data_IF_776412811145
#
_entry.id   IF_776412811145
#
_cell.length_a   1.000
_cell.length_b   1.000
_cell.length_c   1.000
_cell.angle_alpha   90.00
_cell.angle_beta   90.00
_cell.angle_gamma   90.00
#
_symmetry.space_group_name_H-M   'P 1'
#
loop_
_entity.id
_entity.type
_entity.pdbx_description
1 polymer ?
#
# COMPACT_ATOMS: atom_id res chain seq x y z
N UNK A 1 -65.73 -22.82 65.83
CA UNK A 1 -64.32 -23.42 65.75
C UNK A 1 -63.54 -24.72 64.72
N UNK A 2 -63.20 -24.43 63.85
CA UNK A 2 -62.49 -25.49 62.76
C UNK A 2 -61.76 -26.18 63.73
N UNK A 3 -61.41 -27.20 64.03
CA UNK A 3 -60.64 -28.25 65.29
C UNK A 3 -59.67 -28.59 64.47
N UNK A 4 -58.21 -28.12 64.18
CA UNK A 4 -56.87 -28.83 63.39
C UNK A 4 -57.12 -30.39 63.81
N UNK A 5 -57.14 -31.03 63.09
CA UNK A 5 -56.32 -32.11 64.07
C UNK A 5 -54.93 -32.22 63.96
N UNK A 6 -54.73 -33.06 65.15
CA UNK A 6 -52.63 -33.36 64.89
C UNK A 6 -52.18 -33.48 63.95
N UNK A 7 -52.86 -34.47 62.92
CA UNK A 7 -52.12 -34.66 62.20
C UNK A 7 -51.79 -33.68 61.15
N UNK A 8 -53.18 -32.88 60.78
CA UNK A 8 -52.90 -31.63 60.30
C UNK A 8 -52.06 -30.78 60.31
N UNK A 9 -51.58 -30.51 61.69
CA UNK A 9 -50.58 -29.68 62.35
C UNK A 9 -49.37 -30.20 62.07
N UNK A 10 -49.26 -31.56 61.99
CA UNK A 10 -47.87 -32.55 61.50
C UNK A 10 -47.58 -32.11 59.99
N UNK A 11 -48.10 -32.13 59.12
CA UNK A 11 -48.39 -32.29 58.07
C UNK A 11 -48.03 -30.47 57.27
N UNK A 12 -48.61 -29.57 58.17
CA UNK A 12 -47.64 -28.13 57.83
C UNK A 12 -46.57 -27.90 58.62
N UNK A 13 -46.15 -28.40 59.70
CA UNK A 13 -44.70 -28.34 60.19
C UNK A 13 -43.94 -29.04 59.31
N UNK A 14 -44.20 -30.78 58.60
CA UNK A 14 -43.29 -31.07 57.35
C UNK A 14 -43.14 -29.91 56.35
N UNK A 15 -44.33 -29.52 56.09
CA UNK A 15 -44.26 -28.83 54.72
C UNK A 15 -43.50 -27.64 55.10
N UNK A 16 -43.20 -27.22 56.02
CA UNK A 16 -42.77 -25.82 55.96
C UNK A 16 -41.17 -26.14 56.63
N UNK A 17 -41.15 -27.75 56.92
CA UNK A 17 -39.60 -27.68 57.24
C UNK A 17 -38.60 -28.36 55.89
N UNK A 18 -39.55 -29.03 55.01
CA UNK A 18 -39.59 -29.16 53.27
C UNK A 18 -39.14 -27.84 52.58
N UNK A 19 -40.12 -26.78 52.78
CA UNK A 19 -39.95 -25.43 52.29
C UNK A 19 -38.36 -24.64 52.79
N UNK A 20 -37.86 -24.45 53.60
CA UNK A 20 -36.95 -24.21 54.61
C UNK A 20 -35.48 -25.06 54.45
N UNK A 21 -35.50 -26.05 54.01
CA UNK A 21 -34.77 -26.82 53.53
C UNK A 21 -34.64 -26.81 52.01
N UNK A 22 -35.39 -26.42 51.21
CA UNK A 22 -35.29 -26.02 49.76
C UNK A 22 -34.96 -24.39 49.75
N UNK A 23 -35.03 -23.47 50.62
CA UNK A 23 -34.82 -22.44 50.82
C UNK A 23 -32.97 -22.05 50.81
N UNK A 24 -32.84 -22.88 51.53
CA UNK A 24 -31.63 -23.32 52.41
C UNK A 24 -30.72 -23.52 51.30
N UNK A 25 -31.38 -24.81 50.62
CA UNK A 25 -30.57 -25.22 49.51
C UNK A 25 -29.87 -24.40 48.03
N UNK A 26 -31.28 -23.58 47.73
CA UNK A 26 -30.97 -22.62 47.32
C UNK A 26 -29.98 -21.06 47.00
N UNK A 27 -29.85 -20.96 48.72
CA UNK A 27 -29.54 -19.74 49.16
C UNK A 27 -28.05 -20.59 49.19
N UNK A 28 -27.28 -21.41 49.46
CA UNK A 28 -26.34 -22.25 49.53
C UNK A 28 -25.64 -22.36 48.06
N UNK A 29 -26.72 -22.59 47.12
CA UNK A 29 -26.15 -22.72 45.44
C UNK A 29 -25.90 -21.49 45.19
N UNK A 30 -26.87 -20.74 45.27
CA UNK A 30 -26.12 -18.69 45.18
C UNK A 30 -24.70 -18.45 45.56
N UNK A 31 -24.63 -19.00 46.86
CA UNK A 31 -23.32 -18.49 47.68
C UNK A 31 -22.32 -19.46 47.08
N UNK A 32 -22.08 -20.55 46.74
CA UNK A 32 -21.80 -21.64 46.27
C UNK A 32 -21.27 -20.99 44.52
N UNK A 33 -21.79 -20.77 43.70
CA UNK A 33 -21.92 -20.17 42.75
C UNK A 33 -21.77 -18.43 42.00
N UNK A 34 -22.07 -17.79 43.51
CA UNK A 34 -21.51 -16.53 42.83
C UNK A 34 -22.91 -15.86 41.97
N UNK A 35 -23.80 -16.60 41.68
CA UNK A 35 -24.70 -16.14 40.90
C UNK A 35 -26.58 -16.85 41.78
N UNK A 36 -27.43 -15.42 41.84
CA UNK A 36 -28.72 -15.76 42.17
C UNK A 36 -29.80 -16.33 41.02
N UNK A 37 -29.62 -16.38 40.12
CA UNK A 37 -30.13 -17.23 38.87
C UNK A 37 -28.99 -17.95 38.40
N UNK A 38 -29.61 -18.88 38.14
CA UNK A 38 -28.78 -20.58 38.04
C UNK A 38 -29.37 -20.82 37.10
N UNK A 39 -30.40 -21.50 36.99
CA UNK A 39 -31.37 -21.96 35.92
C UNK A 39 -32.79 -21.16 35.57
N UNK A 40 -33.22 -21.53 34.07
CA UNK A 40 -34.23 -20.91 33.77
C UNK A 40 -35.56 -21.06 34.99
N UNK A 41 -35.78 -22.04 35.49
CA UNK A 41 -36.73 -22.32 36.72
C UNK A 41 -36.64 -21.52 37.95
N UNK A 42 -35.29 -20.46 37.85
CA UNK A 42 -35.42 -19.97 39.00
C UNK A 42 -36.07 -18.82 39.25
N UNK A 43 -35.69 -17.38 37.93
CA UNK A 43 -36.59 -17.05 37.65
C UNK A 43 -36.51 -16.70 36.30
N UNK A 44 -37.47 -17.31 35.75
CA UNK A 44 -37.54 -17.29 34.18
C UNK A 44 -37.08 -15.93 33.29
N UNK A 45 -37.97 -14.61 33.58
CA UNK A 45 -37.88 -13.31 32.77
C UNK A 45 -36.33 -12.70 33.34
N UNK A 46 -35.73 -13.16 34.40
CA UNK A 46 -34.11 -12.32 34.33
C UNK A 46 -33.83 -13.42 33.74
N UNK A 47 -33.50 -14.51 33.59
CA UNK A 47 -33.24 -16.04 33.11
C UNK A 47 -32.71 -15.28 31.68
N UNK A 48 -34.17 -14.78 30.98
CA UNK A 48 -34.45 -14.69 29.54
C UNK A 48 -33.33 -13.22 29.86
N UNK A 49 -33.67 -11.86 30.19
CA UNK A 49 -32.53 -11.02 30.27
C UNK A 49 -31.45 -11.36 30.20
N UNK A 50 -30.66 -12.50 31.18
CA UNK A 50 -28.86 -12.26 31.19
C UNK A 50 -28.97 -13.02 30.00
N UNK A 51 -29.23 -13.71 29.41
CA UNK A 51 -29.19 -14.08 28.23
C UNK A 51 -29.08 -13.56 27.14
N UNK A 52 -29.85 -12.29 27.19
CA UNK A 52 -29.84 -11.42 26.22
C UNK A 52 -28.53 -10.54 26.49
N UNK A 53 -28.14 -10.33 27.50
CA UNK A 53 -26.84 -9.20 28.07
C UNK A 53 -25.36 -10.51 27.18
N UNK A 54 -25.83 -11.41 27.65
CA UNK A 54 -24.73 -13.17 27.00
C UNK A 54 -24.41 -12.52 25.48
N UNK A 55 -25.44 -12.72 24.77
CA UNK A 55 -25.93 -12.47 23.47
C UNK A 55 -25.08 -10.68 22.94
N UNK A 56 -25.62 -10.35 23.85
CA UNK A 56 -24.70 -8.48 23.39
C UNK A 56 -23.64 -8.28 23.98
N UNK A 57 -22.72 -9.11 25.10
CA UNK A 57 -21.26 -9.24 25.39
C UNK A 57 -20.33 -10.09 24.35
N UNK A 58 -20.84 -11.47 23.62
CA UNK A 58 -20.33 -11.50 22.62
C UNK A 58 -20.43 -11.50 21.41
N UNK A 59 -21.38 -10.32 21.19
CA UNK A 59 -21.46 -9.75 19.86
C UNK A 59 -20.30 -8.27 19.99
N UNK A 60 -20.29 -7.78 21.28
CA UNK A 60 -19.36 -6.86 21.45
C UNK A 60 -18.09 -6.99 21.17
N UNK A 61 -17.45 -8.45 21.89
CA UNK A 61 -15.92 -9.14 21.60
C UNK A 61 -15.90 -9.17 20.58
N UNK A 62 -16.67 -9.88 19.91
CA UNK A 62 -16.50 -10.32 18.02
C UNK A 62 -16.35 -9.15 17.18
N UNK A 63 -17.19 -7.64 17.80
CA UNK A 63 -16.99 -6.35 17.42
C UNK A 63 -15.27 -6.08 17.42
N UNK A 64 -14.88 -5.76 18.86
CA UNK A 64 -13.64 -5.47 19.34
C UNK A 64 -12.85 -6.07 18.70
N UNK A 65 -12.78 -7.39 18.53
CA UNK A 65 -11.57 -7.77 17.76
C UNK A 65 -11.84 -7.93 16.55
N UNK A 66 -12.58 -7.86 15.81
CA UNK A 66 -12.60 -7.24 14.67
C UNK A 66 -12.07 -5.66 14.16
N UNK A 67 -12.56 -4.41 15.01
CA UNK A 67 -11.81 -3.34 15.14
C UNK A 67 -10.46 -3.20 15.13
N UNK A 68 -10.01 -3.88 16.35
CA UNK A 68 -8.77 -4.40 16.97
C UNK A 68 -7.53 -4.94 15.64
N UNK A 69 -8.26 -5.66 14.97
CA UNK A 69 -7.62 -6.37 13.60
C UNK A 69 -7.50 -5.43 12.58
N UNK A 70 -8.73 -4.80 12.37
CA UNK A 70 -8.97 -3.41 11.76
C UNK A 70 -7.61 -2.48 11.56
N UNK A 71 -7.72 -1.94 12.98
CA UNK A 71 -6.73 -0.99 13.03
C UNK A 71 -4.99 -1.21 13.13
N UNK A 72 -4.81 -2.94 13.75
CA UNK A 72 -3.89 -3.50 13.08
C UNK A 72 -3.29 -3.65 12.02
N UNK A 73 -4.04 -3.65 11.32
CA UNK A 73 -3.83 -3.69 9.78
C UNK A 73 -3.66 -2.52 8.89
N UNK A 74 -4.47 -1.01 9.36
CA UNK A 74 -4.22 0.02 9.08
C UNK A 74 -2.76 0.76 9.37
N UNK A 75 -2.56 0.31 10.88
CA UNK A 75 -1.06 0.68 11.35
C UNK A 75 -0.28 0.34 10.62
N UNK A 76 -0.32 -1.17 10.34
CA UNK A 76 1.23 -2.17 9.43
C UNK A 76 1.13 -1.43 7.90
N UNK A 77 -0.01 -0.52 7.67
CA UNK A 77 0.16 -0.14 5.73
C UNK A 77 0.21 1.32 6.06
N UNK A 78 0.33 2.32 7.38
CA UNK A 78 0.69 3.27 7.70
C UNK A 78 2.34 3.09 7.63
N UNK A 79 2.82 2.17 8.59
CA UNK A 79 4.11 1.72 8.40
C UNK A 79 5.35 1.64 6.89
N UNK A 80 4.16 0.87 6.43
CA UNK A 80 4.31 0.68 4.78
C UNK A 80 4.51 2.22 3.94
N UNK A 81 3.56 3.02 3.94
CA UNK A 81 2.90 3.82 3.53
C UNK A 81 4.73 5.06 3.42
N UNK A 82 4.85 5.30 4.96
CA UNK A 82 6.01 6.10 5.73
C UNK A 82 7.00 5.70 4.93
N UNK A 83 7.58 4.37 4.86
CA UNK A 83 8.75 3.44 4.38
C UNK A 83 8.86 4.04 2.78
N UNK A 84 7.99 3.51 2.04
CA UNK A 84 8.12 4.44 0.85
C UNK A 84 7.87 5.68 1.25
N UNK A 85 7.49 6.84 1.26
CA UNK A 85 7.62 7.79 1.63
C UNK A 85 9.04 8.39 1.59
N UNK A 86 10.00 7.58 2.63
CA UNK A 86 11.51 7.75 3.04
C UNK A 86 12.26 7.38 1.67
N UNK A 87 11.92 6.62 0.73
CA UNK A 87 12.49 6.00 0.01
C UNK A 87 12.45 7.18 -1.28
N UNK A 88 11.35 7.48 -1.25
CA UNK A 88 11.01 8.63 -2.78
C UNK A 88 11.70 9.75 -2.46
N UNK A 89 11.76 10.35 -0.79
CA UNK A 89 12.68 10.95 -0.47
C UNK A 89 13.90 11.09 -1.16
N UNK A 90 14.28 10.14 -0.71
CA UNK A 90 15.80 9.68 -1.16
C UNK A 90 16.39 9.84 -2.15
N UNK A 91 15.20 8.95 -3.19
CA UNK A 91 14.80 9.15 -5.02
C UNK A 91 15.58 10.63 -5.54
N UNK A 92 14.52 11.44 -4.64
CA UNK A 92 13.94 12.93 -4.94
C UNK A 92 15.57 13.72 -4.74
N UNK A 93 16.08 13.58 -3.97
CA UNK A 93 17.59 13.97 -3.46
C UNK A 93 18.43 13.27 -4.10
N UNK A 94 18.73 11.94 -4.01
CA UNK A 94 19.69 11.24 -5.68
C UNK A 94 19.36 12.59 -7.00
N UNK A 95 18.18 12.71 -7.37
CA UNK A 95 17.33 13.17 -8.77
C UNK A 95 18.28 14.40 -8.99
N UNK A 96 18.29 14.99 -7.67
CA UNK A 96 18.51 16.82 -7.80
C UNK A 96 19.79 16.88 -7.33
N UNK A 97 20.63 15.96 -6.97
CA UNK A 97 21.99 16.01 -7.01
C UNK A 97 22.69 15.26 -8.48
N UNK A 98 22.16 14.81 -9.28
CA UNK A 98 22.68 14.11 -10.40
C UNK A 98 22.20 15.31 -11.84
N UNK A 99 21.10 15.76 -11.75
CA UNK A 99 20.67 16.62 -12.80
C UNK A 99 22.11 17.51 -12.99
N UNK A 100 23.05 18.16 -12.16
CA UNK A 100 23.96 19.14 -12.45
C UNK A 100 24.66 18.11 -13.15
N UNK A 101 25.64 19.26 -14.57
CA UNK A 101 26.96 18.48 -15.56
C UNK A 101 27.88 17.61 -14.57
N UNK A 102 28.19 17.98 -13.62
CA UNK A 102 29.15 17.81 -12.98
C UNK A 102 29.65 16.34 -12.88
N UNK A 103 28.67 15.46 -12.48
CA UNK A 103 28.92 14.35 -12.18
C UNK A 103 29.45 13.45 -13.60
N UNK A 104 29.90 12.30 -13.69
CA UNK A 104 30.25 11.41 -14.58
C UNK A 104 30.00 10.34 -14.53
N UNK A 105 29.51 9.96 -15.97
CA UNK A 105 28.71 8.79 -16.26
C UNK A 105 29.20 7.67 -15.64
N UNK A 106 29.98 7.51 -15.14
CA UNK A 106 31.01 6.36 -14.04
C UNK A 106 30.46 6.61 -12.89
N UNK A 107 30.08 7.60 -11.95
CA UNK A 107 29.53 8.30 -11.05
C UNK A 107 27.91 7.81 -11.04
N UNK A 108 27.48 8.38 -12.33
CA UNK A 108 25.74 8.44 -12.17
C UNK A 108 25.50 6.39 -12.29
N UNK A 109 26.55 5.89 -13.18
CA UNK A 109 26.00 4.14 -12.70
C UNK A 109 26.57 3.62 -11.53
N UNK A 110 27.28 4.06 -11.01
CA UNK A 110 27.25 3.49 -9.64
C UNK A 110 26.15 4.01 -8.49
N UNK A 111 25.68 5.42 -8.59
CA UNK A 111 24.46 5.62 -8.02
C UNK A 111 23.07 5.30 -8.38
N UNK A 112 22.90 4.57 -9.62
CA UNK A 112 21.94 3.66 -10.72
C UNK A 112 21.45 2.65 -9.68
N UNK A 113 23.03 2.08 -9.11
CA UNK A 113 22.47 0.95 -8.13
C UNK A 113 22.02 1.15 -7.22
N UNK A 114 22.66 1.95 -6.58
CA UNK A 114 21.47 2.58 -5.01
C UNK A 114 20.21 2.88 -5.39
N UNK A 115 19.69 3.68 -6.46
CA UNK A 115 18.63 3.51 -6.83
C UNK A 115 17.88 2.19 -7.23
N UNK A 116 18.33 0.94 -8.16
CA UNK A 116 17.92 -0.24 -7.94
C UNK A 116 17.87 -0.68 -6.59
N UNK A 117 18.43 -0.19 -5.40
CA UNK A 117 18.19 -1.09 -4.25
C UNK A 117 16.83 -0.33 -3.63
N UNK A 118 16.85 0.93 -3.85
CA UNK A 118 15.88 1.69 -4.10
C UNK A 118 14.32 1.37 -4.16
N UNK A 119 14.77 1.20 -5.56
CA UNK A 119 13.26 0.35 -6.37
C UNK A 119 12.96 -0.95 -5.51
N UNK A 120 14.15 -1.96 -5.30
CA UNK A 120 13.44 -3.47 -4.61
C UNK A 120 12.96 -2.93 -3.41
N UNK A 121 13.81 -1.99 -2.37
CA UNK A 121 12.55 -1.60 -1.15
C UNK A 121 11.38 -1.06 -1.17
N UNK A 122 11.50 -0.31 -2.19
CA UNK A 122 9.75 0.28 -2.53
C UNK A 122 9.18 -0.61 -2.89
N UNK A 123 9.22 -1.62 -3.55
CA UNK A 123 8.37 -3.02 -4.07
C UNK A 123 7.98 -4.02 -3.33
N UNK A 124 9.22 -4.38 -1.85
CA UNK A 124 8.86 -4.81 -0.49
C UNK A 124 7.70 -4.00 0.27
N UNK A 125 7.71 -3.22 0.15
CA UNK A 125 7.23 -1.95 0.96
C UNK A 125 5.49 -1.98 0.57
N UNK A 126 5.59 -2.32 -0.83
CA UNK A 126 4.31 -2.18 -1.75
C UNK A 126 3.60 -3.44 -1.12
N UNK A 127 4.47 -4.50 -1.19
CA UNK A 127 4.09 -5.76 -0.95
C UNK A 127 3.88 -6.69 0.29
N UNK A 128 4.11 -5.47 1.04
CA UNK A 128 3.64 -5.80 2.83
C UNK A 128 2.70 -6.44 2.97
N UNK A 129 3.10 -7.87 4.46
CA UNK A 129 1.81 -8.86 4.20
C UNK A 129 1.67 -9.06 6.09
N UNK A 130 0.80 -9.31 5.98
CA UNK A 130 -0.05 -9.81 7.99
C UNK A 130 -0.43 -10.61 7.83
N UNK A 131 -0.27 -12.16 8.33
CA UNK A 131 -0.13 -12.96 7.95
C UNK A 131 -0.46 -14.03 7.23
N UNK A 132 0.70 -13.91 6.30
CA UNK A 132 0.20 -14.12 4.74
C UNK A 132 -0.59 -13.86 3.84
N UNK A 133 -1.37 -13.11 4.00
CA UNK A 133 -2.05 -11.82 3.12
C UNK A 133 -1.34 -10.31 2.86
N UNK A 134 -1.06 -9.91 1.99
CA UNK A 134 -0.60 -8.92 1.13
C UNK A 134 -2.01 -7.83 1.68
N UNK A 135 -1.27 -6.43 2.10
CA UNK A 135 -2.11 -5.86 2.81
C UNK A 135 -2.65 -4.51 1.68
N UNK A 136 -2.26 -4.36 0.41
CA UNK A 136 -2.46 -3.17 -0.61
C UNK A 136 -2.73 -4.33 -1.84
N UNK A 137 -3.69 -5.25 -1.80
CA UNK A 137 -3.78 -6.16 -2.87
C UNK A 137 -5.19 -6.33 -3.31
N UNK A 138 -6.34 -5.41 -2.01
CA UNK A 138 -7.85 -5.16 -2.45
C UNK A 138 -8.76 -6.65 -1.51
N UNK A 139 -9.11 -7.03 -2.45
CA UNK A 139 -9.44 -8.75 -2.12
C UNK A 139 -8.53 -10.12 -2.35
N UNK A 140 -8.07 -8.90 -3.45
CA UNK A 140 -6.56 -10.47 -4.19
C UNK A 140 -5.80 -10.88 -3.04
N UNK A 141 -6.00 -10.92 -1.59
CA UNK A 141 -4.92 -10.72 -0.70
C UNK A 141 -3.68 -12.00 -0.59
N UNK A 142 -3.88 -12.90 -1.66
CA UNK A 142 -3.40 -13.78 -1.84
C UNK A 142 -1.89 -13.53 -2.73
N UNK A 143 -2.26 -12.97 -3.51
CA UNK A 143 -1.66 -12.11 -5.02
C UNK A 143 -0.43 -10.88 -4.37
N UNK A 144 0.57 -10.95 -4.83
CA UNK A 144 1.27 -9.62 -4.33
C UNK A 144 0.66 -8.44 -5.56
N UNK A 145 0.62 -7.63 -4.53
CA UNK A 145 0.40 -6.05 -5.08
C UNK A 145 0.77 -5.17 -6.01
N UNK A 146 2.19 -5.70 -6.55
CA UNK A 146 2.86 -5.62 -7.74
C UNK A 146 3.85 -6.47 -8.22
N UNK A 147 4.09 -6.91 -8.86
CA UNK A 147 5.00 -7.75 -9.82
C UNK A 147 5.27 -7.57 -11.01
N UNK A 148 6.49 -7.59 -11.61
CA UNK A 148 6.65 -7.65 -12.96
C UNK A 148 5.84 -8.02 -13.81
N UNK A 149 5.38 -7.14 -14.82
CA UNK A 149 3.59 -7.22 -15.63
C UNK A 149 4.52 -8.00 -17.00
N UNK A 150 3.27 -8.15 -17.68
CA UNK A 150 3.73 -8.31 -18.99
C UNK A 150 4.11 -7.50 -20.15
N UNK A 151 4.00 -6.34 -19.52
CA UNK A 151 4.20 -5.08 -20.41
C UNK A 151 5.95 -4.72 -19.85
N UNK A 152 6.54 -4.63 -21.34
CA UNK A 152 8.34 -4.23 -21.55
C UNK A 152 7.72 -2.85 -21.67
N UNK A 153 8.86 -1.74 -21.67
CA UNK A 153 8.61 -0.90 -21.93
C UNK A 153 9.68 -1.17 -22.89
N UNK A 154 9.52 -0.70 -24.30
CA UNK A 154 10.68 -0.56 -25.71
C UNK A 154 11.05 1.18 -25.92
N UNK A 155 12.30 1.28 -26.26
CA UNK A 155 12.48 2.92 -26.51
C UNK A 155 13.87 2.46 -27.57
N UNK A 156 14.00 3.09 -28.49
CA UNK A 156 14.63 3.47 -29.35
C UNK A 156 15.36 5.25 -28.65
N UNK A 157 16.97 5.24 -28.75
CA UNK A 157 17.22 6.72 -28.63
C UNK A 157 16.64 7.76 -29.70
N UNK A 158 15.78 8.43 -29.08
CA UNK A 158 14.64 10.00 -29.51
C UNK A 158 16.24 11.26 -29.27
N UNK A 159 16.19 11.89 -30.26
CA UNK A 159 16.78 13.31 -29.99
C UNK A 159 15.93 13.69 -28.92
N UNK A 160 16.08 14.53 -27.85
CA UNK A 160 16.08 15.24 -26.11
C UNK A 160 16.58 16.74 -26.79
N UNK A 161 16.12 17.83 -26.45
CA UNK A 161 16.36 19.40 -26.12
C UNK A 161 15.93 19.32 -25.13
N UNK A 162 17.38 20.15 -24.31
CA UNK A 162 17.29 21.04 -22.86
C UNK A 162 17.97 22.21 -22.84
N UNK A 163 17.13 23.30 -22.50
CA UNK A 163 18.15 24.24 -22.03
C UNK A 163 18.75 24.15 -20.83
N UNK A 164 20.44 24.68 -21.35
CA UNK A 164 20.99 24.87 -19.85
C UNK A 164 20.47 25.26 -18.70
N UNK A 165 20.99 25.55 -17.86
CA UNK A 165 20.49 25.76 -15.86
C UNK A 165 20.91 27.09 -15.80
N UNK A 166 21.89 27.87 -16.95
CA UNK A 166 22.84 29.18 -16.63
C UNK A 166 21.83 30.23 -17.81
N UNK A 167 21.19 29.46 -18.33
CA UNK A 167 20.00 30.11 -19.55
C UNK A 167 19.24 31.54 -18.48
N UNK A 168 19.08 32.44 -19.18
CA UNK A 168 18.38 34.15 -18.47
C UNK A 168 17.31 34.52 -19.32
N UNK A 169 17.50 33.78 -20.35
CA UNK A 169 15.88 33.97 -21.42
C UNK A 169 14.75 32.58 -21.11
N UNK A 170 13.66 33.18 -21.30
CA UNK A 170 13.01 31.86 -20.97
C UNK A 170 12.31 31.94 -22.46
N UNK A 171 12.77 30.64 -22.62
CA UNK A 171 12.56 29.84 -24.14
C UNK A 171 12.06 28.16 -24.07
N UNK A 172 10.69 27.83 -24.45
CA UNK A 172 10.75 26.55 -24.88
C UNK A 172 10.74 25.88 -26.07
N UNK A 173 11.50 24.53 -25.47
CA UNK A 173 12.44 23.95 -27.11
C UNK A 173 11.83 22.83 -27.37
N UNK A 174 11.52 22.35 -28.64
CA UNK A 174 11.76 21.41 -28.94
C UNK A 174 12.40 20.50 -30.28
N UNK A 175 12.41 18.94 -30.31
CA UNK A 175 13.22 18.96 -31.32
C UNK A 175 12.84 17.70 -31.92
N UNK A 176 13.03 17.15 -33.09
CA UNK A 176 12.11 16.31 -33.85
C UNK A 176 12.71 15.64 -34.98
N UNK A 177 12.59 14.38 -35.62
CA UNK A 177 12.94 13.77 -36.66
C UNK A 177 12.82 14.40 -38.16
N UNK A 178 13.60 15.17 -38.84
CA UNK A 178 12.87 15.99 -39.99
C UNK A 178 13.04 15.04 -40.97
N UNK A 179 14.57 14.56 -41.08
CA UNK A 179 15.16 13.81 -42.23
C UNK A 179 15.96 12.28 -41.60
N UNK A 180 14.94 11.08 -41.71
CA UNK A 180 15.89 10.06 -41.04
C UNK A 180 17.27 9.74 -41.66
N UNK A 181 17.20 9.77 -42.81
CA UNK A 181 18.85 9.35 -43.85
C UNK A 181 19.85 10.70 -43.28
N UNK A 182 19.23 11.67 -42.75
CA UNK A 182 20.59 12.32 -42.61
C UNK A 182 21.02 12.70 -41.26
N UNK A 183 20.46 11.82 -40.22
CA UNK A 183 20.66 11.86 -38.76
C UNK A 183 22.26 11.08 -38.51
N UNK A 184 22.32 11.96 -38.08
CA UNK A 184 24.27 11.49 -37.55
C UNK A 184 24.28 11.02 -36.19
N UNK A 185 23.54 10.92 -35.28
CA UNK A 185 23.45 10.45 -34.20
C UNK A 185 24.27 11.38 -32.93
N UNK A 186 24.28 12.62 -32.90
CA UNK A 186 25.81 12.85 -32.26
C UNK A 186 25.10 14.30 -31.62
N UNK A 187 25.98 14.77 -30.52
CA UNK A 187 25.38 15.77 -29.32
C UNK A 187 25.33 16.86 -30.42
N UNK A 188 24.49 17.86 -29.84
CA UNK A 188 24.62 19.34 -30.50
C UNK A 188 24.38 20.38 -29.14
N UNK A 189 25.11 21.56 -29.79
CA UNK A 189 24.57 22.69 -28.32
C UNK A 189 23.86 23.82 -29.53
N UNK A 190 22.77 24.37 -29.47
CA UNK A 190 22.35 25.47 -30.12
C UNK A 190 22.91 27.17 -28.86
N UNK A 191 24.03 27.54 -29.19
CA UNK A 191 24.02 28.65 -28.28
C UNK A 191 23.95 30.23 -29.19
N UNK A 192 23.26 30.80 -27.88
CA UNK A 192 23.16 32.36 -28.30
C UNK A 192 24.02 33.16 -28.14
N UNK A 193 24.41 33.98 -29.30
CA UNK A 193 25.65 35.07 -29.01
C UNK A 193 24.93 36.39 -28.85
N UNK A 194 23.56 37.00 -29.24
CA UNK A 194 22.50 37.75 -28.62
C UNK A 194 21.27 37.39 -28.70
N UNK A 195 20.01 37.85 -28.69
CA UNK A 195 18.83 37.58 -28.56
C UNK A 195 18.21 37.29 -29.72
N UNK A 196 18.85 37.62 -30.72
CA UNK A 196 18.28 37.26 -32.37
C UNK A 196 19.46 36.52 -33.09
N UNK A 197 20.53 36.24 -32.59
CA UNK A 197 21.70 35.52 -33.35
C UNK A 197 21.91 34.22 -32.81
N UNK A 198 22.20 32.84 -33.82
CA UNK A 198 22.60 32.15 -32.99
C UNK A 198 23.88 30.90 -33.91
N UNK A 199 24.07 30.35 -32.77
CA UNK A 199 25.15 28.92 -33.94
C UNK A 199 25.06 27.62 -33.36
N UNK A 200 24.65 26.62 -34.49
CA UNK A 200 24.75 25.03 -33.90
C UNK A 200 26.11 24.74 -33.82
N UNK A 201 26.66 24.06 -32.97
CA UNK A 201 28.05 23.29 -32.45
C UNK A 201 27.45 21.41 -32.65
N UNK A 202 28.08 20.84 -33.23
CA UNK A 202 28.44 18.98 -33.16
C UNK A 202 29.18 19.37 -32.26
N UNK A 203 29.05 18.52 -30.96
CA UNK A 203 29.75 18.49 -29.29
C UNK A 203 30.26 17.45 -29.36
N UNK A 204 30.06 16.17 -30.72
CA UNK A 204 30.61 14.90 -31.00
C UNK A 204 32.14 15.22 -31.78
N UNK A 205 31.71 16.13 -32.70
CA UNK A 205 32.80 15.83 -33.41
C UNK A 205 33.54 17.20 -33.05
N UNK A 206 33.14 18.09 -33.02
CA UNK A 206 33.99 19.81 -32.60
C UNK A 206 33.30 20.76 -33.61
N UNK A 207 32.91 20.37 -34.85
CA UNK A 207 32.43 21.42 -36.06
C UNK A 207 31.27 21.84 -35.82
N UNK A 208 30.88 23.05 -36.24
CA UNK A 208 30.44 24.10 -36.33
C UNK A 208 29.37 23.55 -37.69
N UNK A 209 28.15 23.56 -37.61
CA UNK A 209 26.90 22.87 -38.45
C UNK A 209 26.66 24.14 -39.24
N UNK A 210 26.16 25.11 -38.24
CA UNK A 210 25.23 26.26 -38.61
C UNK A 210 26.22 27.73 -37.97
N UNK A 211 26.31 28.49 -38.48
CA UNK A 211 26.87 30.01 -38.00
C UNK A 211 26.57 31.29 -37.95
N UNK A 212 25.82 31.98 -37.18
CA UNK A 212 25.44 32.97 -36.96
C UNK A 212 23.79 33.12 -37.76
N UNK A 213 22.79 32.55 -37.00
CA UNK A 213 21.91 32.21 -37.69
C UNK A 213 21.00 33.34 -36.97
N UNK A 214 19.94 34.00 -37.88
CA UNK A 214 18.84 34.89 -37.50
C UNK A 214 17.82 34.00 -36.96
N UNK A 215 17.68 34.05 -35.49
CA UNK A 215 16.76 33.22 -34.25
C UNK A 215 14.96 34.33 -34.86
N UNK A 216 13.85 33.23 -34.91
CA UNK A 216 13.06 33.96 -35.02
C UNK A 216 12.32 32.92 -34.10
N UNK A 217 11.20 33.47 -33.39
CA UNK A 217 10.46 32.84 -32.07
C UNK A 217 9.64 31.75 -33.47
N UNK A 218 9.90 30.33 -32.34
CA UNK A 218 9.16 29.06 -33.60
C UNK A 218 9.20 29.40 -34.86
N UNK A 219 10.07 29.85 -35.29
CA UNK A 219 10.43 29.21 -36.47
C UNK A 219 11.45 27.62 -36.79
N UNK A 220 11.46 27.19 -37.14
CA UNK A 220 12.27 25.76 -38.04
C UNK A 220 13.87 25.85 -37.85
N UNK A 221 14.64 25.39 -36.85
CA UNK A 221 16.08 25.25 -36.97
C UNK A 221 16.51 24.02 -37.79
N UNK A 222 16.50 23.92 -38.74
CA UNK A 222 16.78 22.19 -39.48
C UNK A 222 18.44 22.18 -39.41
N UNK A 223 19.06 21.07 -39.10
CA UNK A 223 20.65 20.52 -39.65
C UNK A 223 20.43 19.25 -39.19
N UNK A 224 21.63 18.22 -39.96
CA UNK A 224 21.87 16.69 -39.76
C UNK A 224 20.56 16.19 -39.45
N UNK A 225 19.44 16.22 -40.61
CA UNK A 225 17.90 15.14 -40.17
C UNK A 225 17.63 16.04 -39.07
N UNK A 226 17.73 16.65 -37.95
CA UNK A 226 16.62 17.18 -37.15
C UNK A 226 16.26 18.46 -37.39
N UNK A 227 14.75 19.07 -36.86
CA UNK A 227 14.30 20.11 -36.43
C UNK A 227 14.02 20.36 -35.32
N UNK A 228 14.67 21.69 -34.89
CA UNK A 228 14.69 22.01 -33.35
C UNK A 228 13.71 23.20 -33.73
N UNK A 229 12.35 23.62 -32.88
CA UNK A 229 11.58 24.57 -32.81
C UNK A 229 11.77 25.50 -31.35
N UNK A 230 12.66 26.22 -30.99
CA UNK A 230 12.57 27.45 -29.80
C UNK A 230 11.32 28.39 -30.11
N UNK A 231 10.65 28.47 -28.57
CA UNK A 231 9.72 29.79 -28.75
C UNK A 231 9.47 30.16 -27.76
N UNK A 232 9.14 31.86 -27.74
CA UNK A 232 9.17 33.17 -26.47
C UNK A 232 8.44 32.22 -25.48
N UNK A 233 8.55 32.38 -24.51
CA UNK A 233 7.55 32.28 -22.77
C UNK A 233 7.99 32.74 -22.29
N UNK A 234 7.64 33.92 -21.46
CA UNK A 234 7.42 35.11 -22.07
C UNK A 234 8.65 35.52 -23.24
N UNK A 235 9.65 35.69 -22.62
CA UNK A 235 10.88 36.29 -23.44
C UNK A 235 11.48 35.26 -24.34
N UNK A 236 12.08 35.88 -25.30
CA UNK A 236 13.29 35.00 -25.68
C UNK A 236 14.14 34.46 -25.28
N UNK A 237 15.48 34.07 -26.14
CA UNK A 237 16.96 33.86 -25.62
C UNK A 237 17.87 34.99 -25.28
N UNK A 238 18.39 34.89 -24.69
CA UNK A 238 19.77 36.22 -24.63
C UNK A 238 21.00 35.89 -24.64
N UNK A 239 21.91 36.70 -25.15
CA UNK A 239 22.89 36.33 -25.11
C UNK A 239 23.98 35.07 -24.37
N UNK A 240 24.41 34.09 -24.63
CA UNK A 240 24.87 32.86 -23.47
C UNK A 240 24.11 31.96 -23.42
N UNK A 241 22.62 32.17 -23.79
CA UNK A 241 21.86 31.14 -23.42
C UNK A 241 22.01 29.38 -24.77
N UNK A 242 22.04 28.47 -23.65
CA UNK A 242 22.40 27.33 -24.69
C UNK A 242 21.51 26.50 -24.49
N UNK A 243 21.58 25.70 -25.71
CA UNK A 243 19.78 24.58 -25.85
C UNK A 243 20.86 23.15 -26.31
N UNK A 244 21.38 22.29 -25.32
CA UNK A 244 21.46 20.83 -25.93
C UNK A 244 20.48 19.67 -26.46
N UNK A 245 21.04 18.87 -27.23
CA UNK A 245 20.33 18.34 -28.27
C UNK A 245 21.00 16.96 -28.26
N UNK A 246 20.80 15.99 -27.13
CA UNK A 246 21.21 14.40 -26.37
C UNK A 246 21.71 13.71 -27.85
N UNK A 247 22.38 12.92 -27.55
CA UNK A 247 23.10 12.05 -28.72
C UNK A 247 21.41 11.51 -29.03
N UNK A 248 21.22 10.57 -30.67
CA UNK A 248 20.32 9.69 -30.75
C UNK A 248 20.51 8.63 -31.51
N UNK A 249 19.83 8.04 -31.92
CA UNK A 249 19.94 6.74 -33.28
C UNK A 249 20.08 7.44 -34.28
N UNK A 250 20.98 7.11 -35.49
CA UNK A 250 20.95 7.36 -36.45
C UNK A 250 20.36 6.88 -37.42
N UNK A 251 19.54 6.28 -37.06
CA UNK A 251 18.27 5.39 -37.78
C UNK A 251 16.79 5.71 -37.35
N UNK A 252 15.78 5.70 -38.03
CA UNK A 252 14.25 5.45 -37.22
C UNK A 252 13.59 4.66 -37.64
N UNK A 253 14.48 3.60 -37.09
CA UNK A 253 14.19 2.11 -36.87
C UNK A 253 13.87 2.05 -35.48
N UNK A 254 12.37 1.21 -35.35
CA UNK A 254 11.29 0.81 -33.72
C UNK A 254 11.23 -0.10 -33.66
N UNK A 255 10.91 -0.29 -31.92
CA UNK A 255 11.34 -1.45 -31.35
C UNK A 255 9.99 -1.44 -30.57
N UNK A 256 10.13 -2.92 -30.07
CA UNK A 256 8.49 -3.37 -29.80
C UNK A 256 9.33 -4.33 -28.93
N UNK A 257 8.20 -5.13 -27.44
CA UNK A 257 8.84 -5.49 -26.95
C UNK A 257 7.72 -6.33 -26.22
N UNK A 258 7.42 -7.55 -25.90
CA UNK A 258 6.93 -8.81 -24.85
C UNK A 258 7.57 -9.45 -24.27
N UNK A 259 6.82 -9.66 -23.06
CA UNK A 259 7.31 -10.93 -22.18
C UNK A 259 7.51 -12.33 -22.88
N UNK A 260 8.12 -13.35 -23.12
CA UNK A 260 8.07 -14.50 -23.26
C UNK A 260 8.32 -15.81 -22.38
N UNK A 261 8.68 -15.28 -21.59
CA UNK A 261 9.07 -16.19 -20.04
C UNK A 261 8.96 -15.55 -18.76
N UNK A 262 7.88 -15.21 -18.11
CA UNK A 262 7.51 -14.65 -16.98
C UNK A 262 8.41 -14.20 -16.27
N UNK A 263 8.81 -16.12 -15.18
CA UNK A 263 9.70 -16.32 -14.38
C UNK A 263 11.13 -16.16 -14.27
N UNK A 264 11.43 -15.75 -15.62
CA UNK A 264 12.78 -15.25 -16.03
C UNK A 264 13.32 -13.79 -16.48
N UNK A 265 11.94 -12.87 -16.29
CA UNK A 265 12.25 -11.61 -16.08
C UNK A 265 12.72 -11.38 -14.69
N UNK A 266 13.63 -10.14 -14.74
CA UNK A 266 14.08 -9.54 -13.76
C UNK A 266 14.16 -7.91 -14.22
N UNK A 267 14.39 -7.22 -12.89
CA UNK A 267 13.97 -5.52 -12.60
C UNK A 267 14.87 -4.74 -13.43
N UNK A 268 16.02 -5.15 -14.41
CA UNK A 268 16.98 -4.69 -15.06
C UNK A 268 16.44 -3.92 -15.97
N UNK A 269 17.40 -2.99 -16.68
CA UNK A 269 17.46 -2.05 -18.08
C UNK A 269 18.57 -2.79 -18.78
N UNK A 270 18.01 -3.32 -20.12
CA UNK A 270 18.74 -3.71 -21.11
C UNK A 270 18.74 -3.12 -22.48
N UNK A 271 20.04 -3.21 -22.52
CA UNK A 271 19.98 -1.98 -24.51
C UNK A 271 21.05 -3.12 -25.39
N UNK A 272 19.69 -2.57 -26.03
CA UNK A 272 20.06 -3.67 -27.63
C UNK A 272 21.36 -2.64 -28.43
N UNK A 273 22.70 -2.91 -28.21
CA UNK A 273 23.19 -1.96 -29.05
C UNK A 273 24.20 -2.17 -30.48
N UNK A 274 23.61 -1.46 -31.16
CA UNK A 274 24.14 -2.06 -32.77
C UNK A 274 25.63 -1.57 -33.27
N UNK A 275 26.62 -2.67 -33.41
CA UNK A 275 27.96 -2.89 -33.89
C UNK A 275 28.57 -2.16 -35.40
N UNK A 276 27.26 -2.69 -36.12
CA UNK A 276 26.76 -2.92 -37.81
C UNK A 276 25.34 -2.66 -37.54
N UNK A 277 25.03 -2.59 -39.29
CA UNK A 277 23.75 -2.42 -39.91
C UNK A 277 23.45 -3.81 -39.81
N UNK A 278 24.01 -4.99 -39.95
CA UNK A 278 23.75 -6.49 -39.22
C UNK A 278 23.98 -7.03 -38.40
N UNK A 279 24.35 -6.41 -37.27
CA UNK A 279 24.83 -6.82 -35.99
C UNK A 279 25.00 -5.74 -34.86
N UNK A 280 24.26 -6.63 -33.98
CA UNK A 280 24.06 -6.04 -32.51
C UNK A 280 24.69 -6.63 -30.87
N UNK A 281 24.82 -6.22 -29.99
CA UNK A 281 25.33 -6.90 -28.98
C UNK A 281 24.16 -6.48 -27.79
N UNK A 282 24.02 -7.21 -26.52
CA UNK A 282 22.98 -7.14 -25.78
C UNK A 282 23.77 -6.87 -24.38
N UNK A 283 23.48 -5.61 -23.93
CA UNK A 283 23.88 -5.46 -22.64
C UNK A 283 22.88 -5.61 -21.20
N UNK A 284 22.80 -6.05 -20.39
CA UNK A 284 22.46 -5.57 -19.18
C UNK A 284 23.23 -4.46 -18.39
N UNK A 285 22.62 -2.94 -18.29
CA UNK A 285 23.03 -2.22 -17.84
C UNK A 285 23.05 -2.09 -16.11
N UNK A 286 21.86 -2.40 -15.71
CA UNK A 286 21.76 -2.47 -14.28
C UNK A 286 22.51 -3.26 -13.65
N UNK A 287 23.13 -4.26 -14.06
CA UNK A 287 24.84 -5.31 -13.64
C UNK A 287 25.71 -4.60 -14.07
N UNK A 288 26.05 -3.96 -15.21
CA UNK A 288 27.11 -3.77 -16.79
C UNK A 288 27.90 -5.63 -17.02
N UNK A 289 26.97 -6.09 -17.36
CA UNK A 289 26.99 -6.89 -17.68
C UNK A 289 26.93 -7.31 -19.36
N UNK A 290 27.54 -7.84 -20.38
CA UNK A 290 27.31 -8.40 -21.58
C UNK A 290 26.54 -9.67 -21.42
N UNK A 291 25.29 -9.62 -22.16
CA UNK A 291 24.69 -10.85 -22.39
C UNK A 291 24.77 -11.64 -23.33
N UNK A 292 25.48 -11.36 -24.47
CA UNK A 292 25.93 -11.61 -25.78
C UNK A 292 26.55 -10.50 -26.26
N UNK A 293 27.19 -11.07 -27.93
CA UNK A 293 28.18 -9.96 -28.55
C UNK A 293 27.72 -10.43 -29.66
N UNK A 294 27.89 -9.69 -30.81
CA UNK A 294 28.21 -9.94 -32.85
C UNK A 294 26.54 -10.88 -33.17
N UNK A 295 25.58 -10.22 -32.89
CA UNK A 295 24.31 -11.04 -32.92
C UNK A 295 23.72 -10.25 -34.21
N UNK A 296 23.28 -11.65 -35.34
CA UNK A 296 22.64 -11.23 -36.72
C UNK A 296 21.76 -10.68 -36.13
N UNK A 297 21.53 -9.35 -37.23
CA UNK A 297 20.42 -7.94 -37.04
C UNK A 297 19.58 -8.65 -38.36
N UNK A 298 18.36 -9.24 -37.69
CA UNK A 298 17.50 -9.16 -39.70
C UNK A 298 15.77 -8.55 -39.03
N UNK A 299 15.59 -7.38 -39.64
CA UNK A 299 14.32 -6.37 -39.29
C UNK A 299 13.52 -7.26 -39.31
N UNK A 300 12.15 -7.24 -38.19
CA UNK A 300 11.07 -7.68 -37.40
C UNK A 300 11.63 -8.94 -37.12
N UNK A 301 12.74 -9.78 -36.89
CA UNK A 301 12.93 -11.13 -36.18
C UNK A 301 13.24 -10.72 -34.67
N UNK A 302 12.79 -12.21 -34.30
CA UNK A 302 12.51 -12.00 -32.55
C UNK A 302 14.15 -11.72 -32.49
N UNK A 303 14.36 -10.96 -31.13
CA UNK A 303 15.40 -11.25 -30.09
C UNK A 303 15.11 -11.32 -28.42
N UNK A 304 15.60 -12.78 -28.38
CA UNK A 304 15.18 -13.50 -27.70
C UNK A 304 16.40 -13.13 -26.10
N UNK A 305 16.09 -12.44 -24.71
CA UNK A 305 16.71 -12.40 -23.51
C UNK A 305 16.07 -12.19 -22.60
N UNK A 306 16.74 -12.84 -21.47
CA UNK A 306 16.17 -12.09 -20.15
C UNK A 306 14.53 -12.21 -20.14
N UNK A 307 14.26 -13.65 -20.44
CA UNK A 307 12.21 -13.58 -20.54
C UNK A 307 11.78 -12.83 -21.69
N UNK A 308 12.43 -11.95 -22.23
CA UNK A 308 11.79 -10.78 -23.23
C UNK A 308 11.84 -11.23 -24.03
N UNK A 309 11.19 -10.86 -25.25
CA UNK A 309 11.30 -10.76 -26.89
C UNK A 309 11.13 -9.67 -27.65
N UNK A 310 12.04 -9.15 -28.16
CA UNK A 310 11.80 -7.69 -28.55
C UNK A 310 12.34 -8.00 -30.00
N UNK A 311 11.66 -7.05 -31.14
CA UNK A 311 11.64 -7.14 -32.32
C UNK A 311 11.87 -5.58 -32.75
N UNK A 312 13.27 -5.66 -33.54
CA UNK A 312 13.48 -4.14 -34.03
C UNK A 312 12.91 -4.32 -35.48
N UNK A 313 12.11 -3.01 -36.09
CA UNK A 313 11.49 -3.10 -37.54
C UNK A 313 12.66 -1.56 -38.00
N UNK A 314 12.97 -2.41 -39.00
CA UNK A 314 13.40 -0.93 -39.71
C UNK A 314 12.23 0.26 -40.27
N UNK A 315 12.96 1.32 -40.31
CA UNK A 315 12.40 2.57 -41.12
C UNK A 315 12.67 2.85 -42.65
N UNK A 316 13.26 4.25 -42.74
CA UNK A 316 13.28 4.13 -43.72
C UNK A 316 15.25 4.05 -43.90
N UNK A 317 15.40 4.01 -42.93
CA UNK A 317 17.10 3.60 -42.66
C UNK A 317 16.87 2.54 -41.53
N UNK A 318 17.61 1.87 -41.81
CA UNK A 318 17.99 0.49 -40.99
C UNK A 318 18.92 1.22 -39.81
N UNK A 319 19.12 0.49 -38.69
CA UNK A 319 20.27 0.66 -37.98
C UNK A 319 21.21 0.60 -37.68
N UNK A 320 22.20 1.77 -37.57
CA UNK A 320 23.80 1.88 -37.79
C UNK A 320 24.44 1.26 -36.50
N UNK A 321 25.85 1.50 -36.96
CA UNK A 321 26.73 1.13 -35.71
C UNK A 321 26.13 2.43 -34.76
N UNK A 322 26.50 2.33 -33.67
CA UNK A 322 25.85 3.33 -32.23
C UNK A 322 24.72 3.40 -32.09
N UNK A 323 23.87 3.20 -32.98
CA UNK A 323 21.61 3.04 -32.66
C UNK A 323 22.19 2.00 -31.02
N UNK A 324 21.30 2.38 -30.56
CA UNK A 324 20.57 2.09 -29.01
C UNK A 324 19.18 1.67 -28.98
N UNK A 325 18.84 0.57 -28.70
CA UNK A 325 17.57 0.33 -28.14
C UNK A 325 17.19 -0.30 -26.84
N UNK A 326 16.53 0.00 -26.04
CA UNK A 326 16.60 -0.33 -25.05
C UNK A 326 15.23 -1.02 -24.05
N UNK A 327 15.16 -1.67 -23.60
CA UNK A 327 13.77 -2.71 -23.35
C UNK A 327 14.25 -2.95 -21.55
N UNK A 328 12.46 -2.63 -20.47
CA UNK A 328 12.92 -3.14 -19.50
C UNK A 328 11.41 -3.39 -19.33
N UNK A 329 11.82 -4.23 -18.59
CA UNK A 329 10.27 -4.97 -17.66
C UNK A 329 9.41 -3.79 -16.26
N UNK A 330 8.60 -3.41 -16.83
CA UNK A 330 7.91 -2.68 -15.75
C UNK A 330 6.79 -3.47 -14.11
N UNK A 331 6.95 -2.94 -13.57
CA UNK A 331 5.86 -3.20 -12.59
C UNK A 331 4.27 -2.82 -13.09
N UNK A 332 3.60 -3.84 -12.47
CA UNK A 332 2.21 -3.11 -12.46
C UNK A 332 1.38 -4.02 -11.38
N UNK A 333 0.03 -3.27 -10.90
CA UNK A 333 -0.44 -3.34 -9.95
C UNK A 333 -1.35 -4.79 -10.56
N UNK A 334 -1.29 -5.73 -9.23
CA UNK A 334 -2.21 -7.31 -9.62
C UNK A 334 -2.98 -7.44 -9.02
N UNK A 335 -3.32 -6.81 -7.83
CA UNK A 335 -4.61 -6.30 -7.22
C UNK A 335 -6.13 -6.09 -7.84
N UNK A 336 -6.67 -5.87 -6.78
CA UNK A 336 -8.24 -5.77 -7.07
C UNK A 336 -8.59 -4.14 -6.40
N UNK A 337 -9.66 -3.23 -6.63
CA UNK A 337 -10.06 -2.35 -5.87
C UNK A 337 -10.78 -2.21 -4.77
N UNK A 338 -10.85 -3.87 -4.56
CA UNK A 338 -11.70 -4.10 -3.07
C UNK A 338 -11.36 -3.85 -1.90
N UNK A 339 -12.74 -3.28 -1.30
CA UNK A 339 -12.72 -2.80 0.13
C UNK A 339 -13.07 -3.55 1.32
N UNK A 340 -12.00 -4.09 1.79
CA UNK A 340 -12.16 -5.00 3.12
C UNK A 340 -13.22 -3.77 4.17
N UNK A 341 -14.32 -4.37 4.38
CA UNK A 341 -14.91 -3.48 5.15
C UNK A 341 -15.38 -4.47 6.68
N UNK A 342 -14.64 -3.62 7.69
CA UNK A 342 -15.48 -4.37 8.87
C UNK A 342 -16.85 -3.44 9.51
N UNK A 343 -17.78 -4.56 10.31
CA UNK A 343 -18.57 -4.30 10.73
C UNK A 343 -18.16 -3.49 12.10
N UNK A 344 -18.91 -2.81 12.61
CA UNK A 344 -18.79 -1.99 14.41
C UNK A 344 -20.09 -1.79 14.95
N UNK A 345 -21.46 -1.87 14.14
CA UNK A 345 -22.04 -1.53 14.58
C UNK A 345 -23.56 -2.19 13.36
N UNK A 346 -24.71 -2.13 13.67
CA UNK A 346 -25.41 -3.26 13.19
C UNK A 346 -25.51 -1.87 11.43
N UNK A 347 -25.43 -2.55 10.51
CA UNK A 347 -24.95 -2.14 9.29
C UNK A 347 -24.37 -0.94 9.07
N UNK A 348 -23.93 -0.39 10.09
CA UNK A 348 -22.28 0.24 10.05
C UNK A 348 -20.97 -0.25 9.40
N UNK A 349 -20.44 -0.09 8.56
CA UNK A 349 -18.88 -0.39 8.22
C UNK A 349 -17.96 0.43 7.94
N UNK A 350 -16.50 0.38 8.45
CA UNK A 350 -15.29 1.01 8.03
C UNK A 350 -14.66 0.01 6.94
N UNK A 351 -13.85 0.78 6.36
CA UNK A 351 -12.47 -0.07 5.42
C UNK A 351 -11.14 0.21 6.41
N UNK A 352 -11.17 -1.17 6.46
CA UNK A 352 -9.47 -1.56 6.62
C UNK A 352 -9.02 -1.94 5.93
N UNK A 353 -8.69 -1.63 4.93
CA UNK A 353 -7.48 -1.80 3.91
C UNK A 353 -7.16 -0.39 2.67
N UNK A 354 -6.36 -0.23 2.44
CA UNK A 354 -5.99 0.44 1.28
C UNK A 354 -5.44 0.14 -0.24
N UNK A 355 -6.05 0.06 -0.80
CA UNK A 355 -5.75 0.06 -2.12
C UNK A 355 -4.34 0.13 -2.82
N UNK A 356 -3.32 -0.54 -3.09
CA UNK A 356 -2.29 -0.52 -3.79
C UNK A 356 -1.89 0.61 -4.70
N UNK A 357 -3.44 0.26 -5.46
CA UNK A 357 -3.14 1.16 -7.34
C UNK A 357 -3.31 2.54 -6.47
N UNK A 358 -4.15 2.77 -6.09
CA UNK A 358 -3.90 4.22 -5.41
C UNK A 358 -3.17 5.12 -4.89
N UNK A 359 -2.17 4.37 -3.84
CA UNK A 359 -1.30 4.93 -3.35
C UNK A 359 0.52 5.09 -3.81
N UNK A 360 0.27 3.63 -4.34
CA UNK A 360 1.71 3.69 -5.00
C UNK A 360 1.94 3.91 -6.86
N UNK A 361 0.31 3.29 -7.45
CA UNK A 361 0.36 3.58 -9.05
C UNK A 361 -1.09 4.24 -8.91
N UNK A 362 -1.03 5.67 -8.52
CA UNK A 362 -2.43 6.52 -8.24
C UNK A 362 -2.58 7.31 -9.99
N UNK A 363 -3.62 7.90 -9.59
CA UNK A 363 -3.86 8.67 -11.06
C UNK A 363 -2.66 9.48 -11.51
N UNK A 364 -2.20 10.15 -10.54
CA UNK A 364 -1.45 11.24 -10.67
C UNK A 364 -0.09 10.95 -11.13
N UNK A 365 0.48 10.15 -10.53
CA UNK A 365 1.75 9.71 -10.65
C UNK A 365 2.09 7.72 -10.17
N UNK A 366 2.64 7.04 -11.12
CA UNK A 366 2.79 5.84 -10.97
C UNK A 366 4.44 5.96 -10.34
N UNK A 367 4.58 5.92 -9.32
CA UNK A 367 6.37 5.44 -8.38
C UNK A 367 6.56 5.00 -8.58
N UNK A 368 6.31 3.40 -8.87
CA UNK A 368 7.47 2.62 -9.40
C UNK A 368 8.04 2.85 -11.07
N UNK A 369 7.06 3.52 -11.98
CA UNK A 369 7.50 3.97 -13.47
C UNK A 369 8.15 4.98 -12.86
N UNK A 370 8.06 5.86 -11.96
CA UNK A 370 9.10 7.44 -11.70
C UNK A 370 10.72 6.58 -10.93
N UNK A 371 10.35 5.67 -10.44
CA UNK A 371 11.82 5.05 -9.60
C UNK A 371 12.79 4.44 -11.15
N UNK A 372 11.70 3.74 -11.56
CA UNK A 372 12.35 2.69 -12.75
C UNK A 372 13.20 4.23 -14.03
N UNK A 373 12.51 5.14 -14.22
CA UNK A 373 13.37 6.44 -15.04
C UNK A 373 14.14 6.81 -14.41
N UNK A 374 14.06 7.02 -13.05
CA UNK A 374 15.71 7.52 -12.27
C UNK A 374 16.25 6.60 -12.72
N UNK A 375 16.25 5.50 -12.37
CA UNK A 375 17.43 4.13 -12.53
C UNK A 375 18.01 4.50 -13.82
N UNK A 376 16.82 4.10 -15.02
CA UNK A 376 17.31 4.77 -16.69
C UNK A 376 18.07 5.42 -16.82
N UNK A 377 17.54 6.93 -16.20
CA UNK A 377 18.22 8.28 -16.49
C UNK A 377 19.48 8.52 -16.17
N UNK A 378 19.77 7.49 -14.86
CA UNK A 378 21.19 7.49 -14.44
C UNK A 378 22.02 6.50 -15.56
N UNK A 379 21.45 5.22 -15.72
CA UNK A 379 22.30 4.43 -16.43
C UNK A 379 22.57 4.80 -17.80
N UNK A 380 21.47 5.57 -18.42
CA UNK A 380 21.80 6.25 -19.50
C UNK A 380 22.42 7.39 -20.11
N UNK A 381 23.16 8.07 -18.17
CA UNK A 381 23.31 9.65 -18.64
C UNK A 381 22.50 10.56 -19.35
N UNK A 382 21.26 10.73 -19.57
CA UNK A 382 20.52 11.74 -19.35
C UNK A 382 19.81 12.57 -19.05
N UNK A 383 20.42 13.60 -18.14
CA UNK A 383 20.50 14.19 -16.92
C UNK A 383 18.88 14.94 -17.39
N UNK A 384 18.65 15.46 -19.32
CA UNK A 384 17.63 16.58 -18.94
C UNK A 384 15.83 15.82 -18.55
N UNK A 385 16.09 14.53 -18.78
CA UNK A 385 14.88 13.37 -18.48
C UNK A 385 14.79 13.69 -16.79
N UNK A 386 15.67 13.96 -15.60
CA UNK A 386 15.60 14.08 -14.03
C UNK A 386 14.41 14.85 -14.06
N UNK A 387 14.49 16.16 -14.39
CA UNK A 387 13.69 17.18 -14.60
C UNK A 387 12.16 16.87 -14.19
N UNK A 388 11.57 15.94 -15.20
CA UNK A 388 10.50 15.22 -14.77
C UNK A 388 10.17 14.49 -14.09
N UNK A 389 11.49 13.60 -13.62
CA UNK A 389 11.29 12.55 -12.49
C UNK A 389 11.29 13.38 -11.33
N UNK A 390 11.68 14.49 -11.14
CA UNK A 390 12.15 15.18 -9.91
C UNK A 390 10.11 15.50 -9.53
N UNK A 391 10.17 15.91 -10.85
CA UNK A 391 8.67 16.63 -10.67
C UNK A 391 7.17 15.83 -10.27
N UNK A 392 7.62 14.43 -10.71
CA UNK A 392 6.77 12.98 -10.21
C UNK A 392 7.07 12.56 -8.98
N UNK A 393 8.39 12.33 -8.71
CA UNK A 393 8.39 12.44 -7.12
C UNK A 393 8.05 13.42 -6.18
N UNK A 394 7.92 14.92 -6.77
CA UNK A 394 7.04 15.32 -5.47
C UNK A 394 5.57 15.40 -5.87
N UNK A 395 5.02 15.26 -6.55
CA UNK A 395 3.70 14.79 -6.92
C UNK A 395 3.19 13.32 -6.27
N UNK A 396 4.08 12.47 -6.50
CA UNK A 396 4.64 11.17 -5.17
C UNK A 396 4.32 10.84 -4.05
N UNK A 397 4.67 12.06 -3.56
CA UNK A 397 5.13 12.30 -2.10
C UNK A 397 4.20 13.03 -2.03
N UNK A 398 3.29 14.07 -2.55
CA UNK A 398 1.85 14.58 -1.95
C UNK A 398 0.70 13.15 -1.66
N UNK A 399 0.97 12.61 -2.54
CA UNK A 399 0.04 11.23 -3.07
C UNK A 399 0.10 10.49 -1.96
N UNK A 400 1.39 10.54 -1.69
CA UNK A 400 1.61 9.54 -0.40
C UNK A 400 1.51 10.01 1.26
N UNK A 401 2.00 11.29 1.26
CA UNK A 401 0.53 11.97 2.62
C UNK A 401 -0.52 11.66 3.22
N UNK A 402 -1.12 11.74 1.63
CA UNK A 402 -3.16 12.10 1.42
C UNK A 402 -3.25 10.51 1.79
N UNK A 403 -2.48 9.74 1.45
CA UNK A 403 -2.71 8.69 1.65
C UNK A 403 -2.67 7.79 2.99
N UNK A 404 -1.47 8.41 3.60
CA UNK A 404 -1.28 8.59 4.97
C UNK A 404 -1.92 9.59 6.17
N UNK A 405 -2.77 10.65 5.47
CA UNK A 405 -3.81 11.24 6.33
C UNK A 405 -5.05 10.26 6.34
N UNK A 406 -5.22 10.13 5.06
CA UNK A 406 -6.37 9.02 5.03
C UNK A 406 -6.71 7.70 5.71
N UNK A 407 -5.30 6.99 6.09
CA UNK A 407 -5.06 5.82 6.74
C UNK A 407 -5.26 6.21 8.17
N UNK A 408 -4.47 7.49 9.12
CA UNK A 408 -4.82 7.99 10.33
C UNK A 408 -5.82 8.15 10.62
N UNK A 409 -6.66 8.70 10.16
CA UNK A 409 -7.82 9.59 10.01
C UNK A 409 -9.26 8.05 10.22
N UNK A 410 -8.96 7.19 9.77
CA UNK A 410 -9.78 5.34 9.37
C UNK A 410 -9.30 4.78 11.17
N UNK A 411 -8.00 5.05 10.99
CA UNK A 411 -7.10 4.08 12.56
C UNK A 411 -7.90 5.01 13.75
N UNK A 412 -7.62 6.40 13.70
CA UNK A 412 -8.32 7.62 15.02
C UNK A 412 -9.90 6.89 15.39
N UNK A 413 -10.52 7.05 14.24
CA UNK A 413 -11.83 6.18 13.92
C UNK A 413 -11.83 4.99 14.71
N UNK A 414 -11.70 3.84 14.29
CA UNK A 414 -11.19 2.09 14.76
C UNK A 414 -10.89 2.72 16.00
N UNK A 415 -10.30 3.31 16.67
CA UNK A 415 -9.18 3.56 18.26
C UNK A 415 -10.46 4.16 18.86
N UNK A 416 -11.63 5.16 18.39
CA UNK A 416 -12.77 5.85 19.15
C UNK A 416 -13.93 4.86 19.29
N UNK A 417 -13.67 3.83 18.34
CA UNK A 417 -14.49 2.64 18.31
C UNK A 417 -14.36 1.38 19.00
N UNK A 418 -13.14 1.51 18.98
CA UNK A 418 -12.94 0.43 20.32
C UNK A 418 -12.99 0.59 22.34
N UNK A 419 -12.55 2.14 22.21
CA UNK A 419 -12.92 2.75 23.26
C UNK A 419 -14.19 2.62 23.60
N UNK A 420 -15.31 2.87 23.00
CA UNK A 420 -16.83 2.85 22.73
C UNK A 420 -17.47 1.32 23.00
N UNK A 421 -16.87 0.25 22.36
CA UNK A 421 -17.45 -1.14 22.84
C UNK A 421 -16.68 -1.62 24.15
N UNK A 422 -15.79 -0.98 24.45
CA UNK A 422 -15.20 -1.32 25.90
C UNK A 422 -15.97 -0.94 26.85
N UNK A 423 -16.52 0.47 26.78
CA UNK A 423 -17.59 1.00 27.57
C UNK A 423 -18.76 0.60 27.82
N UNK A 424 -19.70 -0.35 26.51
CA UNK A 424 -20.70 -0.69 25.92
C UNK A 424 -20.49 -2.30 26.34
N UNK A 425 -19.26 -2.73 26.83
CA UNK A 425 -18.92 -4.20 27.33
C UNK A 425 -19.35 -3.95 28.84
N UNK A 426 -18.54 -3.09 29.68
CA UNK A 426 -18.82 -2.59 31.10
C UNK A 426 -19.78 -2.53 31.21
N UNK A 427 -20.53 -1.19 30.34
CA UNK A 427 -21.89 -1.37 31.32
C UNK A 427 -22.95 -2.46 30.94
N UNK A 428 -23.14 -3.21 30.26
CA UNK A 428 -23.88 -4.75 29.79
C UNK A 428 -23.38 -5.19 31.00
N UNK A 429 -21.63 -5.80 30.96
CA UNK A 429 -21.31 -6.51 32.55
C UNK A 429 -22.21 -6.01 33.70
N UNK A 430 -22.15 -4.76 33.81
CA UNK A 430 -22.73 -4.30 35.16
C UNK A 430 -24.13 -4.37 35.16
N UNK A 431 -25.07 -4.60 33.83
CA UNK A 431 -26.56 -4.45 33.88
C UNK A 431 -26.85 -5.90 34.66
N UNK A 432 -25.83 -7.12 33.16
CA UNK A 432 -26.28 -8.52 33.96
C UNK A 432 -25.61 -8.97 35.56
N UNK A 433 -24.70 -7.96 36.12
CA UNK A 433 -23.84 -8.28 37.14
C UNK A 433 -25.48 -8.17 38.14
N UNK A 434 -25.91 -7.18 37.96
CA UNK A 434 -27.17 -6.86 38.94
C UNK A 434 -28.01 -7.51 39.18
N UNK A 435 -28.73 -8.07 38.05
CA UNK A 435 -29.67 -9.46 37.68
C UNK A 435 -29.16 -10.77 38.06
N UNK A 436 -27.96 -11.38 37.90
CA UNK A 436 -26.96 -12.50 37.59
C UNK A 436 -26.73 -12.87 39.11
N UNK A 437 -25.72 -11.74 39.50
CA UNK A 437 -24.76 -12.16 40.40
C UNK A 437 -25.53 -11.68 42.17
N UNK A 438 -24.86 -12.79 43.26
CA UNK A 438 -25.75 -12.49 44.50
C UNK A 438 -24.70 -11.85 45.38
N UNK A 439 -25.75 -10.98 46.20
CA UNK A 439 -25.20 -10.21 47.32
C UNK A 439 -24.78 -11.18 48.16
N UNK A 440 -23.15 -11.42 48.61
CA UNK A 440 -22.72 -12.13 49.60
C UNK A 440 -23.51 -11.70 51.43
N UNK A 441 -23.67 -11.11 51.32
CA UNK A 441 -23.75 -10.29 52.88
C UNK A 441 -25.14 -10.26 52.71
N UNK A 442 -26.34 -10.06 52.01
CA UNK A 442 -27.13 -10.62 51.99
C UNK A 442 -27.71 -12.08 52.16
N UNK A 443 -27.17 -13.08 51.16
CA UNK A 443 -27.58 -14.42 51.00
C UNK A 443 -26.63 -14.85 52.78
N UNK A 444 -25.41 -14.45 52.93
CA UNK A 444 -25.20 -14.93 53.69
C UNK A 444 -25.54 -14.57 55.37
N UNK A 445 -26.60 -13.67 55.42
CA UNK A 445 -27.15 -13.22 56.50
C UNK A 445 -28.74 -14.07 56.24
N UNK A 446 -29.05 -14.17 54.99
CA UNK A 446 -30.80 -15.17 54.73
C UNK A 446 -29.89 -16.67 55.19
N UNK A 447 -28.95 -17.18 55.05
CA UNK A 447 -28.37 -18.36 55.39
C UNK A 447 -29.01 -18.75 57.02
N UNK A 448 -27.75 -17.70 57.62
CA UNK A 448 -27.95 -18.23 59.24
C UNK A 448 -29.31 -17.70 59.82
N UNK A 449 -30.15 -17.15 58.99
CA UNK A 449 -31.60 -16.89 59.57
C UNK A 449 -32.43 -18.18 59.23
N UNK A 450 -32.21 -18.68 57.89
CA UNK A 450 -33.21 -19.89 57.80
C UNK A 450 -32.36 -21.50 58.06
N UNK A 451 -30.93 -21.54 59.07
CA UNK A 451 -30.20 -22.17 59.49
C UNK A 451 -31.02 -22.19 61.29
N UNK A 452 -31.28 -20.96 61.94
CA UNK A 452 -31.76 -20.64 62.92
C UNK A 452 -33.42 -21.11 62.51
N UNK A 453 -34.02 -20.82 61.52
CA UNK A 453 -35.14 -21.14 61.47
C UNK A 453 -35.62 -22.74 61.22
N UNK A 454 -35.08 -23.54 60.58
CA UNK A 454 -34.90 -25.17 60.24
C UNK A 454 -34.14 -25.52 61.93
N UNK A 455 -33.61 -25.25 62.98
CA UNK A 455 -33.67 -25.71 64.09
C UNK A 455 -34.97 -25.52 64.81
N UNK A 456 -35.31 -24.32 64.58
CA UNK A 456 -36.57 -23.93 65.54
C UNK A 456 -37.40 -24.75 64.80
N UNK A 457 -37.57 -25.36 63.88
CA UNK A 457 -38.47 -26.24 63.18
C UNK A 457 -38.64 -27.53 63.73
N UNK A 458 -37.47 -27.83 63.30
CA UNK A 458 -36.57 -29.38 64.17
C UNK A 458 -37.46 -29.41 65.81
N UNK A 459 -37.11 -28.72 66.52
CA UNK A 459 -37.28 -28.45 67.73
C UNK A 459 -38.78 -28.52 67.73
N UNK A 460 -39.55 -27.70 67.32
CA UNK A 460 -41.29 -27.48 67.42
C UNK A 460 -41.59 -29.23 66.93
N UNK A 461 -41.02 -29.52 65.90
CA UNK A 461 -41.29 -30.61 65.30
C UNK A 461 -41.23 -31.94 65.89
N UNK A 462 -40.62 -32.16 66.98
CA UNK A 462 -39.80 -32.86 68.15
C UNK A 462 -40.84 -32.55 69.42
N UNK A 463 -40.95 -31.90 69.65
CA UNK A 463 -41.95 -31.54 70.81
C UNK A 463 -43.44 -32.34 70.18
N UNK A 464 -43.70 -32.07 69.47
CA UNK A 464 -45.56 -32.10 68.80
C UNK A 464 -45.15 -33.29 68.57
N UNK A 465 -44.07 -34.25 68.45
CA UNK A 465 -44.31 -36.00 68.40
C UNK A 465 -44.42 -36.18 69.48
N UNK A 466 -43.50 -36.12 70.30
CA UNK A 466 -43.53 -36.48 72.05
C UNK A 466 -44.87 -36.03 72.96
N UNK A 467 -45.80 -34.76 72.65
CA UNK A 467 -46.85 -34.64 73.32
C UNK A 467 -47.96 -35.78 72.46
N UNK A 468 -47.88 -36.21 71.18
CA UNK A 468 -48.64 -37.01 70.30
C UNK A 468 -48.39 -38.23 70.78
N UNK A 469 -47.26 -39.22 71.11
CA UNK A 469 -46.89 -40.40 71.37
C UNK A 469 -47.24 -40.34 73.08
N UNK A 470 -47.52 -39.31 73.89
CA UNK A 470 -48.14 -38.95 75.52
C UNK A 470 -49.59 -38.90 75.44
N UNK A 471 -49.92 -38.68 74.70
CA UNK A 471 -51.08 -38.74 73.54
C UNK A 471 -51.86 -39.78 73.87
N UNK A 472 -51.41 -40.74 72.76
CA UNK A 472 -51.42 -42.37 72.85
C UNK A 472 -51.14 -43.56 73.62
N UNK A 473 -50.41 -43.16 74.24
CA UNK A 473 -49.77 -43.87 75.55
C UNK A 473 -51.18 -44.17 76.82
N UNK A 474 -51.73 -43.05 77.06
CA UNK A 474 -52.76 -42.62 78.09
C UNK A 474 -54.24 -42.96 77.23
#
# INVERSE_FOLDING_TARGET
MLRITNQQQIDLLNGNVQRIQRDLFRVREALASGKKVNRPSDEPIAFEQIMKFRNVLNNIEKRSLAVSEAASRLNLSESAVGTAETIIQRAKEIALQQRNDTSSAAERQAIAKEVHQLLLSFVDAANTKINERYLFSGFETQTAAFALSSSVSASGRSPSISANDDNTGTTSATVSIQTAGSLTGNKYAITFSDSTTFDVKNLTTGATVLSSQTYTSGANIDFDGLRVVLTNNPSGPLGGDEFQITPHNASDATITASVSTASALQPNVYEIRFTSATAFDIVNLTDNQVLSTGNSYTSGANIVFAGITAVITDGTVTPQAGDLFRVRPNYSYQGDTGSIAVEYEDGKTIASNVVGSQVFSGPDVDLLNALQNLEQALLTNTPSDLSTVIGNFTTGLDQLTDARADIGSKVNRLDRLAEGLDLLAVTTQDERSTIEDTDYAEASSQLATLETNLQASLLTLSRQFDISLLNFLR
#
